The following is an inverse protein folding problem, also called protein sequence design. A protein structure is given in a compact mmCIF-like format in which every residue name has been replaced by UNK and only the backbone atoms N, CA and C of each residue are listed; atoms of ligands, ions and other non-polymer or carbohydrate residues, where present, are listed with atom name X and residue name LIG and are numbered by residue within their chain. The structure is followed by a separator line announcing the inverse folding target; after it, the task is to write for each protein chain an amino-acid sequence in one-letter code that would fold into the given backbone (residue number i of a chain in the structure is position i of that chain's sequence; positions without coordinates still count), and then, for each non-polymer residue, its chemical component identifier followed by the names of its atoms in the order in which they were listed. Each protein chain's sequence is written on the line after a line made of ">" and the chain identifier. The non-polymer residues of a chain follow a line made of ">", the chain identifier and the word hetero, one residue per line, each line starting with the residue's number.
data_IF_103270589179
#
_entry.id   IF_103270589179
#
_cell.length_a   1.000
_cell.length_b   1.000
_cell.length_c   1.000
_cell.angle_alpha   90.00
_cell.angle_beta   90.00
_cell.angle_gamma   90.00
#
_symmetry.space_group_name_H-M   'P 1'
#
loop_
_entity.id
_entity.type
_entity.pdbx_description
1 polymer ?
#
# COMPACT_ATOMS: atom_id res chain seq x y z
N UNK A 1 5.67 30.50 -29.99
CA UNK A 1 4.28 29.84 -30.50
C UNK A 1 4.83 28.45 -29.82
N UNK A 2 4.36 28.20 -28.49
CA UNK A 2 4.35 27.16 -27.71
C UNK A 2 2.50 26.69 -28.04
N UNK A 3 2.68 25.07 -28.08
CA UNK A 3 1.43 24.50 -28.96
C UNK A 3 0.48 24.41 -27.49
N UNK A 4 -0.56 24.76 -28.35
CA UNK A 4 -1.92 25.11 -27.41
C UNK A 4 -2.44 23.31 -27.75
N UNK A 5 -1.74 22.58 -26.86
CA UNK A 5 -2.23 20.90 -26.86
C UNK A 5 -1.74 20.48 -25.36
N UNK A 6 -1.86 21.13 -24.54
CA UNK A 6 -2.04 20.52 -23.04
C UNK A 6 -3.52 20.45 -22.95
N UNK A 7 -4.21 19.49 -23.85
CA UNK A 7 -5.58 19.06 -23.74
C UNK A 7 -5.80 18.96 -21.65
N UNK A 8 -6.32 19.22 -21.35
CA UNK A 8 -7.01 19.47 -19.90
C UNK A 8 -7.16 17.67 -19.38
N UNK A 9 -5.36 17.19 -19.16
CA UNK A 9 -5.84 15.08 -18.78
C UNK A 9 -6.51 15.01 -17.29
N UNK A 10 -7.40 14.57 -18.05
CA UNK A 10 -8.79 14.72 -16.68
C UNK A 10 -7.87 13.72 -15.19
N UNK A 11 -7.29 14.50 -14.62
CA UNK A 11 -6.70 13.77 -13.39
C UNK A 11 -7.93 13.28 -12.52
N UNK A 12 -7.42 11.81 -11.97
CA UNK A 12 -8.09 11.02 -11.30
C UNK A 12 -7.22 10.71 -10.17
N UNK A 13 -8.28 11.56 -8.67
CA UNK A 13 -7.65 11.34 -7.45
C UNK A 13 -7.81 9.45 -6.86
N UNK A 14 -7.00 8.89 -6.57
CA UNK A 14 -7.42 7.65 -6.11
C UNK A 14 -6.84 7.85 -4.16
N UNK A 15 -7.52 7.85 -3.54
CA UNK A 15 -7.49 8.17 -1.77
C UNK A 15 -7.71 7.25 -1.11
N UNK A 16 -6.83 6.99 -0.25
CA UNK A 16 -7.02 5.96 1.20
C UNK A 16 -8.00 6.21 1.53
N UNK A 17 -8.82 5.60 1.69
CA UNK A 17 -10.33 5.94 2.85
C UNK A 17 -10.45 5.76 3.76
N UNK A 18 -9.99 4.11 3.87
CA UNK A 18 -9.11 3.91 5.33
C UNK A 18 -8.64 4.90 6.48
N UNK A 19 -7.65 5.18 6.13
CA UNK A 19 -6.83 5.94 6.55
C UNK A 19 -7.72 7.69 7.22
N UNK A 20 -8.46 8.19 5.90
CA UNK A 20 -8.83 9.23 5.69
C UNK A 20 -10.09 9.47 6.79
N UNK A 21 -10.88 8.57 6.71
CA UNK A 21 -11.60 8.04 7.73
C UNK A 21 -11.70 7.97 9.33
N UNK A 22 -10.16 7.19 9.40
CA UNK A 22 -9.73 7.04 11.06
C UNK A 22 -8.99 8.34 10.90
N UNK A 23 -8.63 9.38 10.23
CA UNK A 23 -7.76 10.14 10.96
C UNK A 23 -9.03 11.29 11.82
N UNK A 24 -9.89 11.51 10.29
CA UNK A 24 -11.24 12.39 10.99
C UNK A 24 -11.90 11.95 11.47
N UNK A 25 -12.22 10.48 12.16
CA UNK A 25 -13.30 10.35 12.93
C UNK A 25 -12.53 10.34 14.13
N UNK A 26 -11.16 9.95 14.65
CA UNK A 26 -10.52 10.11 15.89
C UNK A 26 -10.12 11.05 16.26
N UNK A 27 -10.17 11.77 15.21
CA UNK A 27 -10.20 13.58 15.84
C UNK A 27 -11.16 14.12 16.21
N UNK A 28 -12.68 13.93 15.94
CA UNK A 28 -13.60 13.79 16.23
C UNK A 28 -14.20 13.30 17.49
N UNK A 29 -13.55 12.22 17.83
CA UNK A 29 -13.51 11.90 19.08
C UNK A 29 -13.86 12.74 20.84
N UNK A 30 -14.40 13.04 21.30
CA UNK A 30 -15.13 13.53 22.27
C UNK A 30 -15.19 12.29 24.01
N UNK A 31 -14.32 13.02 24.83
CA UNK A 31 -14.88 12.52 26.39
C UNK A 31 -15.69 13.76 26.99
N UNK A 32 -16.45 12.83 27.60
CA UNK A 32 -17.56 13.12 28.83
C UNK A 32 -17.59 12.58 29.56
N UNK A 33 -16.84 13.11 30.84
CA UNK A 33 -16.77 12.73 32.54
C UNK A 33 -18.13 12.77 33.04
N UNK A 34 -18.66 12.07 33.61
CA UNK A 34 -20.25 12.01 33.99
C UNK A 34 -20.07 12.20 35.73
N UNK A 35 -19.12 11.30 35.92
CA UNK A 35 -18.38 11.81 37.31
C UNK A 35 -17.12 11.02 37.60
N UNK A 36 -16.41 10.92 38.88
CA UNK A 36 -15.06 10.15 38.99
C UNK A 36 -15.05 8.78 38.03
N UNK A 37 -14.17 8.72 37.46
CA UNK A 37 -13.85 7.15 36.36
C UNK A 37 -14.79 6.82 35.91
N UNK A 38 -16.03 7.59 35.50
CA UNK A 38 -16.97 7.61 34.76
C UNK A 38 -17.01 7.95 33.71
N UNK A 39 -16.35 7.65 32.18
CA UNK A 39 -15.95 8.42 30.97
C UNK A 39 -16.81 7.41 30.10
N UNK A 40 -17.30 8.58 29.16
CA UNK A 40 -18.01 7.69 27.87
C UNK A 40 -17.25 8.79 26.74
N UNK A 41 -16.99 8.01 25.33
CA UNK A 41 -16.28 8.55 23.89
C UNK A 41 -17.56 8.75 23.36
N UNK A 42 -18.00 10.00 22.61
CA UNK A 42 -18.46 10.28 21.24
C UNK A 42 -17.74 10.97 20.40
N UNK A 43 -19.04 10.98 19.44
CA UNK A 43 -18.71 12.01 18.60
C UNK A 43 -20.10 12.65 17.87
N UNK A 44 -20.16 13.85 17.24
CA UNK A 44 -20.83 14.55 16.62
C UNK A 44 -20.86 14.04 15.13
N UNK A 45 -21.56 13.34 14.44
CA UNK A 45 -21.47 12.60 13.43
C UNK A 45 -21.90 13.59 12.13
N UNK A 46 -22.28 15.11 12.57
CA UNK A 46 -22.47 15.72 11.17
C UNK A 46 -20.97 16.68 11.28
N UNK A 47 -20.63 16.88 12.29
CA UNK A 47 -19.01 17.37 12.48
C UNK A 47 -18.11 16.81 11.55
N UNK A 48 -17.95 15.09 12.09
CA UNK A 48 -17.19 14.38 11.12
C UNK A 48 -17.43 14.00 9.74
N UNK A 49 -18.83 14.09 9.35
CA UNK A 49 -18.93 14.12 7.84
C UNK A 49 -19.04 15.51 7.32
N UNK A 50 -18.85 16.89 8.01
CA UNK A 50 -18.30 17.96 7.54
C UNK A 50 -16.56 18.10 7.17
N UNK A 51 -15.94 17.64 8.31
CA UNK A 51 -14.38 17.57 8.24
C UNK A 51 -14.06 16.56 7.44
N UNK A 52 -14.90 15.49 7.04
CA UNK A 52 -14.14 14.52 6.30
C UNK A 52 -14.51 14.74 4.53
N UNK A 53 -15.74 15.85 4.47
CA UNK A 53 -16.14 16.18 3.37
C UNK A 53 -14.75 17.21 2.71
N UNK A 54 -14.68 17.98 3.48
CA UNK A 54 -14.03 19.12 3.66
C UNK A 54 -11.81 18.49 3.49
N UNK A 55 -11.81 17.61 4.08
CA UNK A 55 -11.16 17.04 3.75
C UNK A 55 -10.69 16.05 2.33
N UNK A 56 -11.87 15.52 2.04
CA UNK A 56 -11.67 14.82 0.70
C UNK A 56 -11.39 15.84 -0.60
N UNK A 57 -12.38 16.99 -0.23
CA UNK A 57 -12.58 18.39 -0.99
C UNK A 57 -10.84 19.11 -1.60
N UNK A 58 -9.92 19.34 -0.30
CA UNK A 58 -8.71 19.71 -0.32
C UNK A 58 -7.81 18.75 -1.10
N UNK A 59 -7.96 17.66 -0.69
CA UNK A 59 -6.97 16.63 -1.29
C UNK A 59 -7.73 16.75 -2.74
N UNK A 60 -8.53 16.94 -3.24
CA UNK A 60 -9.06 16.89 -4.60
C UNK A 60 -8.39 18.24 -5.78
N UNK A 61 -8.42 19.09 -4.61
CA UNK A 61 -7.81 20.29 -5.13
C UNK A 61 -6.52 20.50 -4.62
N UNK A 62 -5.57 20.00 -4.39
CA UNK A 62 -4.31 19.95 -3.97
C UNK A 62 -3.68 18.39 -5.34
N UNK A 63 -4.24 17.80 -5.34
CA UNK A 63 -4.61 16.72 -6.56
C UNK A 63 -4.76 17.19 -7.95
N UNK A 64 -5.15 18.67 -8.09
CA UNK A 64 -5.94 19.08 -9.54
C UNK A 64 -6.74 18.09 -10.22
N UNK A 65 -7.33 17.28 -9.23
CA UNK A 65 -8.29 15.53 -9.91
C UNK A 65 -9.92 16.61 -10.41
N UNK A 66 -10.11 15.87 -11.38
CA UNK A 66 -10.92 15.89 -12.12
C UNK A 66 -12.51 15.64 -11.48
N UNK A 67 -12.39 14.19 -11.05
CA UNK A 67 -12.75 13.22 -10.56
C UNK A 67 -12.06 12.53 -9.56
N UNK A 68 -12.63 11.98 -8.23
CA UNK A 68 -12.16 11.15 -7.28
C UNK A 68 -12.51 9.41 -7.07
N UNK A 69 -12.22 8.91 -6.38
CA UNK A 69 -12.26 7.50 -5.47
C UNK A 69 -11.64 7.32 -4.55
N UNK A 70 -12.40 6.94 -3.59
CA UNK A 70 -12.33 6.46 -1.98
C UNK A 70 -12.04 4.94 -2.30
N UNK A 71 -10.88 4.56 -1.91
CA UNK A 71 -10.51 3.14 -2.26
C UNK A 71 -10.55 2.74 -0.89
N UNK A 72 -11.42 1.40 -0.39
CA UNK A 72 -11.87 0.70 0.93
C UNK A 72 -11.34 -0.44 1.04
N UNK A 73 -10.79 -0.69 2.16
CA UNK A 73 -10.33 -1.85 2.60
C UNK A 73 -11.81 -2.75 2.41
N UNK A 74 -11.63 -4.27 2.25
CA UNK A 74 -12.73 -5.30 2.42
C UNK A 74 -12.70 -6.11 3.49
N UNK A 75 -13.97 -6.67 4.43
CA UNK A 75 -13.80 -7.73 5.02
C UNK A 75 -12.76 -8.86 5.34
N UNK A 76 -12.67 -9.32 4.05
CA UNK A 76 -11.68 -10.72 3.63
C UNK A 76 -10.50 -9.74 3.65
N UNK A 77 -9.37 -10.82 3.38
CA UNK A 77 -8.08 -10.31 2.88
C UNK A 77 -7.14 -11.77 2.24
N UNK A 78 -6.86 -11.37 1.10
CA UNK A 78 -6.32 -12.91 0.70
C UNK A 78 -5.07 -12.98 1.26
N UNK A 79 -4.48 -11.79 1.77
CA UNK A 79 -2.75 -12.48 2.76
C UNK A 79 -3.36 -13.40 3.70
N UNK A 80 -4.29 -13.68 4.70
CA UNK A 80 -4.65 -14.71 5.12
C UNK A 80 -4.89 -15.96 4.50
N UNK A 81 -4.59 -16.05 3.25
CA UNK A 81 -4.40 -17.51 2.32
C UNK A 81 -3.28 -17.72 2.19
N UNK A 82 -2.47 -16.75 2.51
CA UNK A 82 -0.97 -16.96 2.35
C UNK A 82 -0.35 -16.97 3.67
N UNK A 83 -0.81 -16.29 4.50
CA UNK A 83 -0.35 -16.58 5.97
C UNK A 83 -1.30 -16.51 6.98
N UNK A 84 -1.73 -17.26 8.19
CA UNK A 84 -2.83 -16.96 8.62
C UNK A 84 -2.54 -15.93 10.16
N UNK A 85 -1.43 -15.79 9.78
CA UNK A 85 -1.48 -14.71 10.96
C UNK A 85 -0.71 -13.07 10.76
N UNK A 86 -1.14 -13.09 9.50
CA UNK A 86 -0.90 -11.56 9.10
C UNK A 86 -1.42 -10.73 9.60
N UNK A 87 -1.39 -9.62 10.18
CA UNK A 87 -1.94 -8.99 10.65
C UNK A 87 -2.38 -8.98 12.07
N UNK A 88 -1.71 -10.78 12.54
CA UNK A 88 -2.37 -11.12 13.81
C UNK A 88 -2.29 -10.03 15.00
N UNK A 89 -0.98 -9.77 14.91
CA UNK A 89 -0.89 -8.53 16.19
C UNK A 89 -1.67 -7.45 16.61
N UNK A 90 -2.71 -7.39 15.30
CA UNK A 90 -3.23 -6.33 15.62
C UNK A 90 -4.70 -6.84 16.32
N UNK A 91 -4.62 -8.36 16.54
CA UNK A 91 -6.10 -8.84 17.23
C UNK A 91 -5.83 -8.73 18.74
N UNK A 92 -6.70 -8.01 19.20
CA UNK A 92 -7.16 -7.83 21.20
C UNK A 92 -6.17 -7.09 21.91
N UNK A 93 -5.56 -5.94 21.00
CA UNK A 93 -4.87 -4.91 21.81
C UNK A 93 -6.29 -3.73 21.98
N UNK A 94 -6.28 -2.98 23.73
CA UNK A 94 -7.13 -1.86 23.30
C UNK A 94 -6.84 -1.25 22.72
N UNK A 95 -5.06 -0.66 22.50
CA UNK A 95 -5.25 0.68 21.99
C UNK A 95 -5.33 0.64 20.09
N UNK A 96 -6.03 -0.19 19.67
CA UNK A 96 -6.45 -0.23 18.19
C UNK A 96 -7.70 -0.72 18.00
N UNK A 97 -8.97 -0.23 19.13
CA UNK A 97 -10.20 -0.23 18.55
C UNK A 97 -10.14 1.07 17.33
N UNK A 98 -11.34 0.58 16.57
CA UNK A 98 -11.64 1.67 15.67
C UNK A 98 -12.64 2.92 16.36
N UNK A 99 -11.85 3.92 16.34
CA UNK A 99 -12.87 4.98 16.65
C UNK A 99 -14.18 5.35 16.57
N UNK A 100 -15.25 5.90 17.39
CA UNK A 100 -16.45 5.73 18.02
C UNK A 100 -17.24 6.27 16.19
N UNK A 101 -17.91 5.50 15.75
CA UNK A 101 -18.80 6.26 14.83
C UNK A 101 -18.08 5.71 13.55
N UNK A 102 -17.06 4.85 13.18
CA UNK A 102 -16.07 4.38 12.25
C UNK A 102 -17.06 3.64 11.50
N UNK A 103 -18.19 3.00 11.64
CA UNK A 103 -18.60 2.20 10.56
C UNK A 103 -19.80 2.93 10.25
N UNK A 104 -20.32 3.51 10.69
CA UNK A 104 -21.43 4.52 10.53
C UNK A 104 -21.15 5.72 9.38
N UNK A 105 -19.98 6.45 9.96
CA UNK A 105 -19.31 7.31 8.80
C UNK A 105 -18.29 6.43 7.63
N UNK A 106 -18.06 5.29 7.58
CA UNK A 106 -17.90 4.53 6.39
C UNK A 106 -18.83 4.29 5.59
N UNK A 107 -20.08 3.89 6.10
CA UNK A 107 -21.42 3.93 5.11
C UNK A 107 -21.57 4.83 4.50
N UNK A 108 -21.65 5.97 5.25
CA UNK A 108 -22.34 7.56 5.06
C UNK A 108 -20.91 7.89 3.52
N UNK A 109 -20.05 7.51 4.05
CA UNK A 109 -18.98 8.07 3.05
C UNK A 109 -18.94 7.27 1.45
N UNK A 110 -19.65 5.71 1.79
CA UNK A 110 -19.66 4.90 0.65
C UNK A 110 -20.80 5.48 -0.24
N UNK A 111 -21.56 5.55 0.57
CA UNK A 111 -22.80 6.10 -0.36
C UNK A 111 -22.77 8.00 -0.54
N UNK A 112 -21.98 8.70 -0.31
CA UNK A 112 -21.87 10.28 -0.99
C UNK A 112 -20.75 9.99 -1.84
N UNK A 113 -19.68 9.76 -1.55
CA UNK A 113 -18.47 9.69 -2.70
C UNK A 113 -18.27 8.32 -3.17
N UNK A 114 -17.74 8.84 -4.78
CA UNK A 114 -17.45 7.80 -5.50
C UNK A 114 -15.97 6.69 -4.73
N UNK A 115 -16.82 5.08 -4.64
CA UNK A 115 -16.23 4.29 -3.85
C UNK A 115 -15.50 3.23 -4.20
N UNK A 116 -14.72 2.52 -4.08
CA UNK A 116 -14.13 0.99 -4.50
C UNK A 116 -13.68 0.37 -3.19
N UNK A 117 -14.15 -1.09 -3.20
CA UNK A 117 -14.12 -1.74 -2.48
C UNK A 117 -14.26 -3.41 -3.06
N UNK A 118 -13.41 -3.99 -3.34
CA UNK A 118 -12.88 -4.95 -4.05
C UNK A 118 -12.42 -6.33 -2.70
N UNK A 119 -13.49 -7.96 -3.37
CA UNK A 119 -14.21 -8.49 -2.27
C UNK A 119 -11.77 -9.16 -2.38
N UNK A 120 -11.38 -9.41 -0.70
CA UNK A 120 -10.35 -10.66 -0.44
C UNK A 120 -9.30 -9.28 -0.73
N UNK A 121 -9.76 -8.08 -1.14
CA UNK A 121 -8.37 -6.96 -1.42
C UNK A 121 -8.78 -5.87 -0.35
N UNK A 122 -7.51 -5.41 -0.08
CA UNK A 122 -6.97 -4.42 0.68
C UNK A 122 -6.83 -2.82 0.55
N UNK A 123 -7.24 -2.11 0.71
CA UNK A 123 -7.52 -0.15 -0.43
C UNK A 123 -6.56 -0.08 -0.53
N UNK A 124 -5.33 -0.76 -0.29
CA UNK A 124 -3.88 -0.34 -0.88
C UNK A 124 -3.80 -1.20 -2.09
N UNK A 125 -4.01 -2.55 -2.55
CA UNK A 125 -4.48 -3.09 -3.43
C UNK A 125 -5.24 -2.36 -4.58
N UNK A 126 -6.22 -2.31 -4.25
CA UNK A 126 -7.27 -1.46 -5.04
C UNK A 126 -6.58 -0.49 -5.72
N UNK A 127 -6.14 0.82 -4.49
CA UNK A 127 -5.66 2.08 -5.35
C UNK A 127 -4.04 1.52 -5.93
N UNK A 128 -3.74 0.11 -5.75
CA UNK A 128 -1.92 -0.18 -6.54
C UNK A 128 -2.56 -0.55 -8.50
N UNK A 129 -3.87 -1.07 -8.30
CA UNK A 129 -4.75 -1.91 -9.29
C UNK A 129 -4.54 -0.44 -10.20
N UNK A 130 -5.39 0.43 -9.53
CA UNK A 130 -6.28 1.19 -10.39
C UNK A 130 -5.45 2.00 -10.66
N UNK A 131 -4.43 2.87 -9.77
CA UNK A 131 -2.84 3.63 -10.52
C UNK A 131 -2.24 2.78 -11.70
N UNK A 132 -2.30 1.69 -11.36
CA UNK A 132 -1.06 1.27 -12.75
C UNK A 132 -2.07 0.22 -13.89
N UNK A 133 -3.01 1.00 -13.84
CA UNK A 133 -4.01 0.69 -14.73
C UNK A 133 -4.47 1.83 -15.25
N UNK A 134 -3.87 2.84 -15.06
CA UNK A 134 -4.53 4.25 -16.06
C UNK A 134 -3.43 5.12 -15.16
N UNK A 135 -2.17 4.44 -15.35
CA UNK A 135 -0.76 5.50 -15.06
C UNK A 135 -0.40 6.88 -15.39
N UNK A 136 -0.57 7.61 -16.42
CA UNK A 136 -1.20 8.58 -17.15
C UNK A 136 -1.71 9.63 -16.47
N UNK A 137 -3.17 8.92 -15.90
CA UNK A 137 -4.28 9.79 -15.65
C UNK A 137 -4.36 9.86 -13.81
N UNK A 138 -3.41 9.05 -13.36
CA UNK A 138 -3.94 8.95 -11.73
C UNK A 138 -3.29 9.81 -10.68
N UNK A 139 -3.15 10.19 -9.67
CA UNK A 139 -2.60 10.51 -8.80
C UNK A 139 -3.18 9.83 -7.00
N UNK A 140 -2.52 9.46 -6.34
CA UNK A 140 -2.85 8.40 -5.09
C UNK A 140 -2.42 9.36 -4.06
N UNK A 141 -3.41 9.74 -3.04
CA UNK A 141 -3.11 10.11 -1.91
C UNK A 141 -3.09 9.50 -0.79
N UNK A 142 -2.03 8.46 -0.08
CA UNK A 142 -1.83 7.90 1.15
C UNK A 142 -1.14 8.18 2.11
N UNK A 143 -1.12 8.01 3.38
CA UNK A 143 -0.07 8.86 4.25
C UNK A 143 0.71 7.05 4.78
N UNK A 144 0.29 6.17 3.90
CA UNK A 144 1.13 4.53 4.32
C UNK A 144 2.32 4.58 3.15
N UNK A 145 3.37 4.90 3.77
CA UNK A 145 4.48 4.59 2.90
C UNK A 145 4.86 3.42 1.81
N UNK A 146 4.39 2.66 2.50
CA UNK A 146 4.01 1.11 1.43
C UNK A 146 3.55 1.36 0.20
N UNK A 147 2.96 2.16 0.05
CA UNK A 147 2.24 2.77 -1.28
C UNK A 147 3.48 2.90 -2.60
N UNK A 148 4.94 3.46 -1.90
CA UNK A 148 5.95 4.15 -2.38
C UNK A 148 6.21 2.75 -3.56
N UNK A 149 5.55 1.36 -3.38
CA UNK A 149 5.83 0.18 -4.14
C UNK A 149 4.84 0.30 -5.45
N UNK A 150 4.11 1.42 -5.68
CA UNK A 150 3.22 1.76 -7.09
C UNK A 150 3.79 2.48 -7.66
N UNK A 151 4.50 2.41 -8.92
CA UNK A 151 4.90 3.59 -9.53
C UNK A 151 4.13 4.89 -9.99
N UNK A 152 4.02 5.34 -10.45
CA UNK A 152 2.87 6.79 -10.90
C UNK A 152 3.38 7.88 -9.27
N UNK A 153 1.99 9.09 -10.09
CA UNK A 153 1.75 9.91 -9.17
C UNK A 153 1.60 10.05 -7.99
N UNK A 154 2.03 10.65 -6.93
CA UNK A 154 1.67 10.78 -5.11
C UNK A 154 1.66 11.50 -4.82
N UNK A 155 0.35 12.28 -4.06
CA UNK A 155 0.31 13.89 -3.82
C UNK A 155 0.85 12.96 -2.11
N UNK A 156 1.75 14.05 -1.29
CA UNK A 156 2.70 13.91 -0.37
C UNK A 156 1.60 14.75 0.93
N UNK A 157 1.66 14.86 1.94
CA UNK A 157 0.89 15.52 3.05
C UNK A 157 1.34 17.33 3.16
N UNK A 158 2.60 17.64 2.05
CA UNK A 158 2.61 18.59 1.64
C UNK A 158 1.69 19.62 0.71
N UNK A 159 1.07 18.45 0.38
CA UNK A 159 0.28 18.97 -1.07
C UNK A 159 0.68 19.22 -2.36
N UNK A 160 2.04 18.50 -2.25
CA UNK A 160 2.79 18.66 -3.45
C UNK A 160 3.09 17.43 -4.02
N UNK A 161 3.15 17.19 -5.31
CA UNK A 161 2.32 15.90 -6.33
C UNK A 161 4.39 15.60 -6.60
N UNK A 162 4.52 13.93 -6.52
CA UNK A 162 5.85 13.63 -6.99
C UNK A 162 6.05 12.22 -7.06
N UNK A 163 6.96 12.11 -8.67
CA UNK A 163 6.51 11.13 -9.02
C UNK A 163 7.77 9.53 -8.56
N UNK A 164 6.85 8.59 -8.23
CA UNK A 164 7.82 7.44 -7.78
C UNK A 164 7.98 6.77 -9.55
N UNK A 165 9.25 6.48 -10.13
CA UNK A 165 9.46 5.51 -11.25
C UNK A 165 9.17 3.87 -10.93
N UNK A 166 9.09 3.14 -11.79
CA UNK A 166 9.16 1.64 -12.23
C UNK A 166 10.26 1.08 -11.35
N UNK A 167 11.01 1.96 -11.38
CA UNK A 167 12.53 1.60 -10.83
C UNK A 167 12.76 1.35 -9.04
N UNK A 168 12.25 2.58 -8.36
CA UNK A 168 11.82 3.13 -7.47
C UNK A 168 11.19 2.12 -6.27
N UNK A 169 9.86 1.96 -7.14
CA UNK A 169 8.64 1.18 -6.56
C UNK A 169 9.08 -0.19 -6.82
N UNK A 170 9.48 -0.96 -7.32
CA UNK A 170 10.24 -2.02 -7.43
C UNK A 170 11.38 -2.17 -6.30
N UNK A 171 12.40 -1.30 -6.38
CA UNK A 171 13.70 -1.27 -5.08
C UNK A 171 13.08 -1.26 -3.50
N UNK A 172 11.66 -0.33 -3.76
CA UNK A 172 10.96 -0.69 -2.52
C UNK A 172 10.27 -1.80 -2.24
N UNK A 173 9.74 -2.24 -3.33
CA UNK A 173 9.16 -3.90 -2.54
C UNK A 173 10.41 -4.93 -2.33
N UNK A 174 11.18 -4.91 -3.47
CA UNK A 174 12.60 -5.89 -3.09
C UNK A 174 12.97 -5.89 -1.70
N UNK A 175 13.18 -4.38 -1.42
CA UNK A 175 13.51 -3.75 0.20
C UNK A 175 12.85 -4.13 1.47
N UNK A 176 11.69 -4.34 1.01
CA UNK A 176 10.47 -4.40 1.82
C UNK A 176 10.28 -6.32 2.04
N UNK A 177 10.43 -6.65 1.19
CA UNK A 177 10.77 -8.44 1.64
C UNK A 177 11.75 -8.88 2.49
N UNK A 178 12.81 -8.03 2.31
CA UNK A 178 14.00 -8.26 3.13
C UNK A 178 13.66 -7.41 4.73
N UNK A 179 13.31 -6.15 4.73
CA UNK A 179 13.15 -5.88 5.81
C UNK A 179 11.64 -6.43 6.28
N UNK A 180 11.31 -6.96 6.10
CA UNK A 180 9.39 -7.17 7.09
C UNK A 180 9.26 -5.90 7.10
N UNK A 181 7.75 -6.01 7.66
CA UNK A 181 7.04 -5.42 8.68
C UNK A 181 6.39 -5.83 10.02
N UNK A 182 6.83 -5.27 10.63
CA UNK A 182 6.42 -5.52 12.33
C UNK A 182 4.91 -5.17 12.37
N UNK A 183 4.42 -4.20 11.90
CA UNK A 183 2.86 -3.59 11.74
C UNK A 183 1.90 -4.59 11.26
N UNK A 184 2.46 -5.26 9.95
CA UNK A 184 1.60 -6.14 9.17
C UNK A 184 2.05 -7.49 9.66
N UNK A 185 2.98 -7.74 10.76
CA UNK A 185 3.17 -8.94 11.10
C UNK A 185 4.10 -10.19 10.37
N UNK A 186 4.60 -9.83 9.23
CA UNK A 186 5.65 -10.47 8.75
C UNK A 186 7.06 -9.75 8.39
N UNK A 187 7.88 -10.81 8.90
CA UNK A 187 9.25 -10.61 9.72
C UNK A 187 10.31 -10.31 8.83
N UNK A 188 10.14 -10.58 7.68
CA UNK A 188 11.37 -10.02 6.38
C UNK A 188 11.96 -11.29 7.03
N UNK A 189 13.38 -10.74 6.24
CA UNK A 189 14.73 -12.06 6.26
C UNK A 189 15.43 -11.42 7.47
N UNK A 190 16.02 -12.36 9.00
CA UNK A 190 16.09 -12.15 10.10
C UNK A 190 17.50 -11.04 9.95
N UNK A 191 17.89 -10.01 10.77
CA UNK A 191 18.82 -9.05 11.04
C UNK A 191 19.19 -8.22 9.44
N UNK A 192 18.31 -8.37 8.65
CA UNK A 192 18.33 -7.52 7.43
C UNK A 192 17.40 -6.26 7.57
N UNK A 193 17.95 -5.33 8.17
CA UNK A 193 17.39 -3.83 8.63
C UNK A 193 17.52 -3.13 6.82
N UNK A 194 16.89 -2.19 6.82
CA UNK A 194 16.91 -0.67 5.42
C UNK A 194 18.28 -1.13 5.13
N UNK A 195 19.70 -0.54 5.70
CA UNK A 195 20.58 -0.42 5.54
C UNK A 195 21.18 -1.54 4.61
N UNK A 196 21.10 -2.71 5.24
CA UNK A 196 21.51 -3.96 4.52
C UNK A 196 20.60 -3.83 3.54
N UNK A 197 19.24 -4.18 3.52
CA UNK A 197 18.30 -4.05 1.97
C UNK A 197 18.60 -3.33 1.03
N UNK A 198 19.10 -1.86 1.49
CA UNK A 198 19.63 -0.65 0.12
C UNK A 198 20.50 -1.61 0.05
N UNK A 199 21.98 -1.94 0.48
CA UNK A 199 22.96 -2.59 -0.48
C UNK A 199 22.88 -3.97 -1.05
N UNK A 200 21.55 -4.38 -1.14
CA UNK A 200 21.74 -5.50 -1.52
C UNK A 200 20.81 -5.40 -3.07
N UNK A 201 19.38 -4.59 -3.00
CA UNK A 201 18.57 -4.28 -3.85
C UNK A 201 19.04 -2.25 -4.04
N UNK A 202 20.27 -1.97 -4.94
CA UNK A 202 20.13 -0.24 -4.71
C UNK A 202 18.73 0.00 -5.87
N UNK A 203 18.77 1.65 -5.82
CA UNK A 203 17.50 2.64 -6.40
C UNK A 203 18.04 1.96 -7.65
N UNK A 204 19.21 1.85 -8.19
CA UNK A 204 19.10 1.72 -9.66
C UNK A 204 20.57 0.51 -10.48
N UNK A 205 20.26 -0.11 -11.30
CA UNK A 205 21.37 -0.78 -11.79
C UNK A 205 21.37 -1.82 -11.88
N UNK A 206 19.81 -2.53 -11.33
CA UNK A 206 19.28 -3.77 -10.92
C UNK A 206 18.19 -4.16 -11.98
N UNK A 207 17.79 -5.25 -12.05
CA UNK A 207 17.05 -6.00 -12.73
C UNK A 207 15.85 -6.56 -11.85
N UNK A 208 14.51 -6.77 -12.24
CA UNK A 208 13.59 -7.78 -11.33
C UNK A 208 14.18 -8.98 -10.65
N UNK A 209 14.88 -9.66 -11.65
CA UNK A 209 15.63 -11.21 -11.62
C UNK A 209 16.93 -11.16 -10.95
N UNK A 210 17.72 -9.99 -10.79
CA UNK A 210 18.72 -9.68 -9.97
C UNK A 210 18.23 -9.30 -8.31
N UNK A 211 17.54 -8.60 -8.68
CA UNK A 211 16.44 -8.07 -7.11
C UNK A 211 16.67 -9.27 -6.32
N UNK A 212 15.54 -10.36 -7.01
CA UNK A 212 15.06 -11.58 -6.63
C UNK A 212 16.14 -12.08 -6.36
N UNK A 213 16.97 -12.50 -6.91
CA UNK A 213 17.96 -13.68 -6.70
C UNK A 213 18.89 -13.23 -5.26
N UNK A 214 19.07 -11.72 -5.53
CA UNK A 214 19.98 -11.20 -3.99
C UNK A 214 18.78 -11.22 -2.81
N UNK A 215 17.61 -11.37 -2.97
CA UNK A 215 16.21 -11.40 -1.78
C UNK A 215 16.82 -13.15 -1.65
N UNK A 216 16.21 -13.92 -2.61
CA UNK A 216 16.74 -15.48 -2.07
C UNK A 216 17.90 -15.90 -1.15
N UNK A 217 18.98 -15.45 -2.15
CA UNK A 217 20.09 -15.59 -1.23
C UNK A 217 20.51 -15.16 0.29
N UNK A 218 20.15 -14.01 0.59
CA UNK A 218 20.05 -13.09 1.72
C UNK A 218 19.01 -14.20 2.48
N UNK A 219 18.22 -14.83 2.02
CA UNK A 219 17.09 -15.85 2.55
C UNK A 219 18.07 -17.23 2.82
N UNK A 220 18.65 -17.92 2.40
CA UNK A 220 19.36 -18.40 2.31
C UNK A 220 20.50 -19.07 3.25
N UNK A 221 21.20 -17.70 3.28
CA UNK A 221 22.17 -17.24 4.15
C UNK A 221 21.67 -17.62 6.05
N UNK A 222 20.36 -17.49 6.08
CA UNK A 222 19.64 -17.46 7.03
C UNK A 222 19.00 -18.66 7.35
N UNK A 223 18.97 -19.81 6.62
CA UNK A 223 18.79 -21.34 6.97
C UNK A 223 16.82 -20.62 6.32
N UNK A 224 16.40 -20.30 5.60
CA UNK A 224 15.33 -19.99 5.10
C UNK A 224 15.45 -20.28 3.40
N UNK A 225 14.48 -20.78 2.95
CA UNK A 225 14.40 -21.24 1.38
C UNK A 225 13.71 -19.75 0.64
N UNK A 226 13.88 -20.42 -0.31
CA UNK A 226 13.45 -19.54 -1.84
C UNK A 226 11.49 -19.57 -1.31
N UNK A 227 10.99 -20.34 -1.27
CA UNK A 227 9.51 -20.62 -0.64
C UNK A 227 9.10 -19.17 0.43
N UNK A 228 9.89 -19.75 1.57
CA UNK A 228 9.73 -18.54 2.58
C UNK A 228 9.75 -17.18 2.42
N UNK A 229 10.83 -16.97 1.13
CA UNK A 229 10.96 -15.58 0.82
C UNK A 229 9.98 -15.05 -0.37
N UNK A 230 9.36 -16.27 -1.14
CA UNK A 230 8.62 -15.98 -1.50
C UNK A 230 6.96 -15.93 -0.62
N UNK A 231 6.82 -16.27 0.63
CA UNK A 231 5.70 -16.11 1.17
C UNK A 231 5.65 -14.95 1.41
N UNK A 232 7.15 -14.15 2.32
CA UNK A 232 7.00 -12.82 2.33
C UNK A 232 6.87 -11.40 1.22
N UNK A 233 7.33 -12.02 0.21
CA UNK A 233 7.17 -11.52 -1.12
C UNK A 233 5.73 -11.28 -0.72
N UNK A 234 4.84 -11.84 -1.21
CA UNK A 234 3.49 -12.07 -1.44
C UNK A 234 2.42 -11.05 0.08
N UNK A 235 2.96 -11.38 0.86
CA UNK A 235 2.85 -10.85 2.15
C UNK A 235 2.91 -8.95 2.17
N UNK A 236 4.08 -8.82 1.46
CA UNK A 236 4.42 -7.46 1.33
C UNK A 236 3.81 -6.94 -0.24
N UNK A 237 3.48 -7.60 -1.13
CA UNK A 237 3.03 -6.93 -2.49
C UNK A 237 1.60 -6.25 -1.80
N UNK A 238 1.90 -5.19 -2.56
CA UNK A 238 0.72 -4.10 -2.94
C UNK A 238 0.57 -4.58 -4.31
N UNK A 239 -0.38 -4.96 -4.89
CA UNK A 239 -1.19 -5.44 -6.19
C UNK A 239 -1.39 -4.53 -7.38
N UNK A 240 -0.60 -4.65 -8.92
CA UNK A 240 -0.71 -3.44 -9.55
C UNK A 240 -1.80 -4.64 -10.63
N UNK A 241 -2.17 -3.70 -11.65
CA UNK A 241 -2.91 -4.40 -12.45
C UNK A 241 -2.65 -5.77 -13.47
N UNK A 242 -1.46 -5.80 -13.34
CA UNK A 242 -1.27 -6.81 -14.01
C UNK A 242 -1.32 -8.14 -13.29
N UNK A 243 -1.83 -8.46 -11.64
CA UNK A 243 -1.78 -9.27 -10.42
C UNK A 243 -3.36 -9.33 -10.60
N UNK A 244 -4.66 -8.33 -11.20
CA UNK A 244 -5.94 -8.40 -11.09
C UNK A 244 -6.40 -8.25 -12.60
N UNK A 245 -6.65 -9.53 -13.03
CA UNK A 245 -6.91 -9.70 -14.65
C UNK A 245 -8.95 -10.04 -14.48
N UNK A 246 -9.80 -9.51 -14.92
CA UNK A 246 -11.22 -10.08 -15.47
C UNK A 246 -11.77 -10.23 -14.08
N UNK A 247 -11.22 -9.81 -12.59
CA UNK A 247 -11.62 -9.84 -11.91
C UNK A 247 -11.37 -11.32 -10.75
N UNK A 248 -9.90 -11.54 -11.38
CA UNK A 248 -9.00 -12.68 -10.75
C UNK A 248 -8.08 -11.93 -10.23
N UNK A 249 -7.73 -12.54 -8.82
CA UNK A 249 -6.71 -12.27 -7.88
C UNK A 249 -5.75 -13.19 -8.77
N UNK A 250 -4.50 -12.60 -9.26
CA UNK A 250 -2.93 -13.63 -9.44
C UNK A 250 -2.13 -13.30 -8.63
N UNK A 251 -1.31 -13.95 -7.40
CA UNK A 251 -0.96 -14.13 -6.71
C UNK A 251 0.82 -13.76 -7.29
N UNK A 252 1.86 -12.83 -6.82
CA UNK A 252 2.85 -12.10 -7.09
C UNK A 252 3.18 -13.77 -7.32
N UNK A 253 4.60 -13.48 -8.84
CA UNK A 253 5.34 -14.95 -8.76
C UNK A 253 6.49 -13.80 -8.92
N UNK A 254 7.58 -14.70 -8.59
CA UNK A 254 9.16 -13.91 -9.26
C UNK A 254 9.44 -14.07 -10.15
N UNK A 255 10.64 -13.32 -10.99
CA UNK A 255 10.87 -13.44 -12.42
C UNK A 255 11.74 -14.67 -12.52
N UNK A 256 11.60 -15.26 -13.45
CA UNK A 256 12.55 -16.47 -14.13
C UNK A 256 14.18 -15.79 -13.97
N UNK A 257 14.88 -16.60 -12.73
CA UNK A 257 16.04 -16.31 -13.26
C UNK A 257 16.67 -17.14 -13.97
N UNK A 258 17.30 -16.12 -15.16
CA UNK A 258 17.99 -16.91 -16.24
C UNK A 258 19.78 -17.33 -15.54
N UNK A 259 20.13 -17.76 -14.84
CA UNK A 259 21.38 -18.97 -14.81
C UNK A 259 22.24 -18.99 -16.05
N UNK A 260 22.93 -17.86 -16.61
CA UNK A 260 24.05 -17.70 -17.30
C UNK A 260 25.19 -18.99 -17.01
N UNK A 261 24.54 -20.04 -18.35
CA UNK A 261 25.64 -21.13 -18.10
C UNK A 261 26.90 -20.97 -18.59
N UNK A 262 27.95 -19.73 -18.81
CA UNK A 262 28.62 -19.42 -19.06
C UNK A 262 29.73 -19.62 -17.80
N UNK A 263 29.88 -21.01 -17.17
CA UNK A 263 31.29 -20.96 -16.35
C UNK A 263 31.66 -22.26 -16.04
N UNK A 264 31.27 -23.35 -16.62
CA UNK A 264 31.82 -25.10 -17.02
C UNK A 264 32.22 -25.03 -18.01
N UNK A 265 34.06 -24.73 -17.98
CA UNK A 265 34.39 -24.88 -19.44
C UNK A 265 35.58 -24.59 -19.35
N UNK A 266 36.78 -24.91 -18.29
CA UNK A 266 38.25 -24.75 -18.61
C UNK A 266 38.72 -25.64 -17.39
N UNK A 267 38.89 -26.93 -17.29
CA UNK A 267 39.23 -27.64 -16.14
C UNK A 267 39.60 -28.99 -17.18
N UNK A 268 40.82 -28.73 -18.00
CA UNK A 268 41.24 -29.94 -18.75
C UNK A 268 42.62 -29.37 -19.41
N UNK A 269 43.66 -29.46 -19.30
CA UNK A 269 44.91 -30.62 -19.58
C UNK A 269 46.04 -29.96 -18.92
#
# INVERSE_FOLDING_TARGET
>A
MQSFTEALRMTWGLFDADMLLHKTVASCEREIEWMPNVITTHILVSEAQQMFTELVEKLQRQAKASRITLCWTAESNFRLKVDSTYKGNRRGTLHRRKPVGYKAMRQWAEETFPSECWYDLEGDDVLGILATRHPDETVIWSGDKDLMQIPGAHLNDAGEIETVSQLQADAFFYRQILTGDTTDGYPGCPGCGKVSAAKLVPEEGFTEATAWGAVVKQFEKKHLGADYALRQARLARILRDSEYQLDELQLWTPPTIQYDQATTGAAKT
#
